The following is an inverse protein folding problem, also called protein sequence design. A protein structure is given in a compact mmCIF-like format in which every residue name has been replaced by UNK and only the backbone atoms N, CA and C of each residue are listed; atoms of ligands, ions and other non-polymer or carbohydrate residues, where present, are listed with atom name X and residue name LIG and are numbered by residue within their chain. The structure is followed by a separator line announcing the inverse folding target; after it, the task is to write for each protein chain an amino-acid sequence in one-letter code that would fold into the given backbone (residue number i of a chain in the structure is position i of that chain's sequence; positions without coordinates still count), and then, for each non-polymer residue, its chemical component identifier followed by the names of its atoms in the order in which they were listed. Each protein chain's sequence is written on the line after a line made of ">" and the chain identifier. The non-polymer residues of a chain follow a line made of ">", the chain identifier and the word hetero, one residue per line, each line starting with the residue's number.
data_IF_221949585223
#
_entry.id   IF_221949585223
#
_cell.length_a   1.000
_cell.length_b   1.000
_cell.length_c   1.000
_cell.angle_alpha   90.00
_cell.angle_beta   90.00
_cell.angle_gamma   90.00
#
_symmetry.space_group_name_H-M   'P 1'
#
loop_
_entity.id
_entity.type
_entity.pdbx_description
1 polymer ?
#
# COMPACT_ATOMS: atom_id res chain seq x y z
N UNK A 1 -5.33 14.92 10.17
CA UNK A 1 -5.14 13.03 9.88
C UNK A 1 -5.24 12.62 8.41
N UNK A 2 -4.17 12.21 7.63
CA UNK A 2 -4.46 12.04 6.30
C UNK A 2 -4.77 10.54 6.25
N UNK A 3 -5.78 9.79 6.22
CA UNK A 3 -6.21 8.57 5.88
C UNK A 3 -5.89 7.79 5.12
N UNK A 4 -4.46 6.95 5.59
CA UNK A 4 -4.40 6.05 4.97
C UNK A 4 -4.54 4.87 4.15
N UNK A 5 -4.94 4.71 2.83
CA UNK A 5 -5.67 3.69 2.21
C UNK A 5 -5.74 2.24 2.78
N UNK A 6 -6.73 2.04 2.01
CA UNK A 6 -7.35 0.34 2.97
C UNK A 6 -5.77 -0.48 2.47
N UNK A 7 -5.76 -1.23 3.42
CA UNK A 7 -5.12 -2.65 3.39
C UNK A 7 -5.46 -3.44 2.30
N UNK A 8 -6.90 -3.67 1.99
CA UNK A 8 -7.19 -4.87 0.82
C UNK A 8 -7.16 -3.93 -0.20
N UNK A 9 -7.11 -2.27 -0.40
CA UNK A 9 -6.46 -2.06 -1.86
C UNK A 9 -5.21 -1.85 -1.99
N UNK A 10 -3.98 -1.85 -1.14
CA UNK A 10 -2.53 -1.99 -0.83
C UNK A 10 -2.43 -3.35 -1.55
N UNK A 11 -2.89 -4.07 -0.85
CA UNK A 11 -2.42 -5.86 -1.66
C UNK A 11 -3.00 -5.97 -3.28
N UNK A 12 -4.24 -5.26 -3.62
CA UNK A 12 -5.04 -5.72 -4.95
C UNK A 12 -3.82 -4.64 -5.66
N UNK A 13 -3.41 -3.46 -5.18
CA UNK A 13 -3.06 -2.55 -6.08
C UNK A 13 -0.90 -2.94 -6.07
N UNK A 14 -0.72 -3.84 -5.13
CA UNK A 14 0.16 -4.80 -5.87
C UNK A 14 0.44 -6.23 -6.08
N UNK A 15 -0.18 -7.01 -6.14
CA UNK A 15 -0.81 -7.93 -6.98
C UNK A 15 -1.21 -7.86 -8.42
N UNK A 16 -1.85 -7.08 -8.43
CA UNK A 16 -1.77 -6.22 -10.21
C UNK A 16 -0.63 -6.11 -11.14
N UNK A 17 0.09 -5.20 -9.67
CA UNK A 17 1.92 -5.39 -10.24
C UNK A 17 2.70 -6.23 -10.84
N UNK A 18 2.55 -6.87 -9.91
CA UNK A 18 3.44 -8.47 -9.86
C UNK A 18 2.69 -9.22 -11.31
N UNK A 19 1.33 -9.05 -11.47
CA UNK A 19 0.82 -10.09 -12.94
C UNK A 19 1.48 -9.40 -13.70
N UNK A 20 0.63 -7.78 -13.75
CA UNK A 20 0.51 -7.14 -15.21
C UNK A 20 1.90 -5.99 -15.91
N UNK A 21 2.73 -6.38 -14.87
CA UNK A 21 4.07 -4.89 -14.75
C UNK A 21 3.71 -3.37 -15.08
N UNK A 22 2.52 -2.89 -14.50
CA UNK A 22 1.76 -1.37 -15.21
C UNK A 22 1.38 -0.99 -14.01
N UNK A 23 2.77 -0.05 -13.11
CA UNK A 23 2.35 1.09 -12.65
C UNK A 23 1.00 2.55 -13.29
N UNK A 24 1.26 2.60 -14.14
CA UNK A 24 0.01 3.11 -15.02
C UNK A 24 -1.14 2.78 -14.90
N UNK A 25 -1.16 1.42 -15.72
CA UNK A 25 -2.59 0.94 -15.40
C UNK A 25 -2.87 0.52 -14.26
N UNK A 26 -2.54 0.41 -13.23
CA UNK A 26 -2.67 0.13 -12.15
C UNK A 26 -3.44 1.53 -11.24
N UNK A 27 -2.73 2.73 -11.54
CA UNK A 27 -3.30 3.95 -11.04
C UNK A 27 -4.33 4.10 -11.76
N UNK A 28 -4.60 3.80 -12.83
CA UNK A 28 -6.08 4.32 -13.80
C UNK A 28 -6.87 3.30 -12.82
N UNK A 29 -6.65 1.68 -12.66
CA UNK A 29 -7.55 0.93 -12.86
C UNK A 29 -8.35 1.36 -11.35
N UNK A 30 -7.06 1.50 -9.88
CA UNK A 30 -7.46 1.30 -8.84
C UNK A 30 -7.64 3.25 -8.14
N UNK A 31 -7.87 4.47 -9.21
CA UNK A 31 -8.15 5.80 -9.09
C UNK A 31 -6.96 5.94 -8.06
N UNK A 32 -5.92 5.48 -8.16
CA UNK A 32 -4.99 5.95 -6.70
C UNK A 32 -3.44 6.67 -8.03
N UNK A 33 -2.91 7.87 -7.46
CA UNK A 33 -2.02 7.99 -7.66
C UNK A 33 -0.59 6.76 -8.04
N UNK A 34 0.16 7.28 -9.11
CA UNK A 34 1.02 5.93 -9.80
C UNK A 34 2.46 6.01 -8.17
N UNK A 35 2.52 7.38 -8.06
CA UNK A 35 3.61 7.35 -7.12
C UNK A 35 3.37 6.39 -5.47
N UNK A 36 2.40 6.45 -5.31
CA UNK A 36 1.38 5.85 -4.16
C UNK A 36 1.99 4.30 -4.22
N UNK A 37 1.34 3.99 -5.45
CA UNK A 37 1.72 2.34 -5.62
C UNK A 37 2.99 2.44 -6.18
N UNK A 38 3.67 2.88 -6.56
CA UNK A 38 5.35 2.93 -6.27
C UNK A 38 5.92 2.53 -5.12
N UNK A 39 5.60 3.54 -4.19
CA UNK A 39 5.89 3.40 -2.84
C UNK A 39 5.67 2.11 -2.28
N UNK A 40 4.19 1.99 -2.29
CA UNK A 40 3.79 0.43 -1.62
C UNK A 40 4.86 -0.49 -2.12
N UNK A 41 4.87 -0.47 -4.01
CA UNK A 41 5.73 -1.47 -4.13
C UNK A 41 6.98 -2.36 -3.62
N UNK A 42 7.86 -0.64 -3.43
CA UNK A 42 8.89 -0.56 -3.00
C UNK A 42 8.34 -0.97 -1.41
N UNK A 43 8.21 -0.64 -0.63
CA UNK A 43 8.05 -0.85 0.77
C UNK A 43 7.26 -2.52 1.25
N UNK A 44 6.86 -3.16 -0.06
CA UNK A 44 6.52 -4.82 -0.24
C UNK A 44 7.52 -5.42 -0.37
N UNK A 45 8.52 -4.95 -1.20
CA UNK A 45 9.72 -5.64 -1.56
C UNK A 45 10.99 -5.54 -0.61
N UNK A 46 10.98 -4.22 0.53
CA UNK A 46 11.79 -4.30 1.22
C UNK A 46 11.44 -5.20 2.31
N UNK A 47 10.19 -5.14 2.73
CA UNK A 47 9.69 -5.40 4.11
C UNK A 47 9.07 -6.98 4.19
N UNK A 48 8.45 -7.39 2.95
CA UNK A 48 7.94 -8.59 2.72
C UNK A 48 6.62 -8.57 2.92
N UNK A 49 5.90 -7.55 3.03
CA UNK A 49 4.82 -7.10 3.48
C UNK A 49 3.83 -6.10 3.24
N UNK A 50 2.41 -6.33 2.62
CA UNK A 50 2.00 -5.35 2.20
C UNK A 50 1.03 -4.16 2.96
N UNK A 51 1.31 -4.59 4.74
CA UNK A 51 1.10 -3.42 5.32
C UNK A 51 1.89 -2.22 5.38
N UNK A 52 1.03 -1.50 5.71
CA UNK A 52 1.71 -0.27 6.23
C UNK A 52 2.52 -0.43 7.56
N UNK A 53 4.01 0.56 8.09
CA UNK A 53 4.62 0.05 9.16
C UNK A 53 3.35 0.73 10.05
N UNK A 54 3.09 0.16 11.44
CA UNK A 54 2.53 0.73 12.34
C UNK A 54 3.44 1.80 12.73
N UNK A 55 2.80 3.03 12.42
CA UNK A 55 3.35 4.51 12.90
C UNK A 55 3.54 4.59 14.81
N UNK A 56 4.40 4.58 15.73
CA UNK A 56 4.68 4.06 16.87
C UNK A 56 3.28 5.43 17.15
N UNK A 57 2.54 5.14 17.77
CA UNK A 57 1.22 5.21 18.37
C UNK A 57 1.76 4.20 19.72
N UNK A 58 1.69 5.11 20.72
CA UNK A 58 1.69 4.37 22.05
C UNK A 58 0.02 3.13 22.21
N UNK A 59 0.56 2.10 22.24
CA UNK A 59 -0.90 1.48 22.21
C UNK A 59 -1.15 1.77 23.86
N UNK A 60 -2.34 2.43 23.47
CA UNK A 60 -3.28 2.50 24.99
C UNK A 60 -3.58 1.35 25.03
N UNK A 61 -3.12 0.81 26.19
CA UNK A 61 -3.84 -0.48 26.90
C UNK A 61 -5.07 0.23 27.33
N UNK A 62 -6.48 -0.24 26.84
CA UNK A 62 -7.74 -0.32 27.29
C UNK A 62 -7.64 -0.67 27.59
N UNK A 63 -7.35 -0.67 29.32
CA UNK A 63 -7.59 -1.08 31.00
C UNK A 63 -9.33 -1.43 30.80
#
# INVERSE_FOLDING_TARGET
>A
MTKSYSNNLRKRGIEYLDEENGYIKASQLFKINVSAIGRWHKECRQEGSYFPKRRGGSEKRLT
#
